data_IF_511605110221
#
_entry.id   IF_511605110221
#
_cell.length_a   1.000
_cell.length_b   1.000
_cell.length_c   1.000
_cell.angle_alpha   90.00
_cell.angle_beta   90.00
_cell.angle_gamma   90.00
#
_symmetry.space_group_name_H-M   'P 1'
#
loop_
_entity.id
_entity.type
_entity.pdbx_description
1 polymer ?
#
# COMPACT_ATOMS: atom_id res chain seq x y z
N UNK A 1 -1.62 -11.70 19.13
CA UNK A 1 -1.04 -10.85 20.02
C UNK A 1 0.03 -10.81 20.86
N UNK A 2 -0.22 -12.56 20.97
CA UNK A 2 1.88 -12.69 21.98
C UNK A 2 2.68 -12.90 21.11
N UNK A 3 2.76 -12.14 19.75
CA UNK A 3 4.32 -11.51 19.28
C UNK A 3 4.94 -10.23 20.01
N UNK A 4 3.65 -9.51 20.38
CA UNK A 4 4.46 -8.06 20.44
C UNK A 4 5.07 -8.28 21.74
N UNK A 5 4.13 -8.56 22.80
CA UNK A 5 4.12 -8.40 23.97
C UNK A 5 5.35 -9.28 24.26
N UNK A 6 5.80 -10.36 23.66
CA UNK A 6 7.10 -11.70 23.67
C UNK A 6 8.37 -10.70 23.39
N UNK A 7 7.86 -10.10 22.42
CA UNK A 7 9.05 -9.33 21.85
C UNK A 7 9.67 -7.72 22.98
N UNK A 8 8.35 -7.15 23.48
CA UNK A 8 8.73 -5.95 24.66
C UNK A 8 10.48 -6.50 25.49
N UNK A 9 10.49 -7.55 26.03
CA UNK A 9 11.08 -7.99 26.89
C UNK A 9 12.86 -8.55 26.32
N UNK A 10 12.84 -8.37 25.03
CA UNK A 10 13.82 -8.43 24.50
C UNK A 10 14.16 -7.06 23.27
N UNK A 11 13.61 -5.87 23.56
CA UNK A 11 13.85 -4.55 23.15
C UNK A 11 14.66 -3.55 23.68
N UNK A 12 15.80 -2.67 23.25
CA UNK A 12 16.08 -1.58 24.14
C UNK A 12 14.93 -1.03 25.20
N UNK A 13 15.30 -0.82 26.18
CA UNK A 13 14.31 -0.04 27.02
C UNK A 13 13.21 1.60 26.55
N UNK A 14 14.34 2.07 25.98
CA UNK A 14 13.69 2.98 24.82
C UNK A 14 12.83 3.06 23.73
N UNK A 15 12.98 1.53 23.87
CA UNK A 15 11.48 0.96 22.59
C UNK A 15 10.42 0.58 23.44
N UNK A 16 11.05 0.43 25.01
CA UNK A 16 9.65 0.06 25.89
C UNK A 16 7.87 1.21 25.32
N UNK A 17 7.79 2.32 25.63
CA UNK A 17 7.04 2.93 25.44
C UNK A 17 6.20 2.78 24.45
N UNK A 18 7.31 2.36 23.12
CA UNK A 18 6.61 2.46 21.63
C UNK A 18 6.19 0.86 21.53
N UNK A 19 6.32 0.00 22.04
CA UNK A 19 5.66 -1.54 22.03
C UNK A 19 4.33 -1.16 22.83
N UNK A 20 4.43 -0.48 24.00
CA UNK A 20 3.46 0.11 24.72
C UNK A 20 1.65 0.27 23.63
N UNK A 21 2.77 0.88 22.96
CA UNK A 21 1.62 2.50 21.94
C UNK A 21 1.45 1.12 21.19
N UNK A 22 1.98 0.80 20.49
CA UNK A 22 1.52 -0.43 19.03
C UNK A 22 0.39 -1.67 19.44
N UNK A 23 1.13 -1.95 20.71
CA UNK A 23 -0.11 -3.03 21.75
C UNK A 23 -1.26 -2.27 21.66
N UNK A 24 -1.42 -0.80 22.39
CA UNK A 24 -2.39 -0.12 22.46
C UNK A 24 -3.46 0.03 20.94
N UNK A 25 -2.53 0.25 19.86
CA UNK A 25 -3.41 0.70 18.77
C UNK A 25 -3.49 -0.93 18.01
N UNK A 26 -3.36 -2.05 18.38
CA UNK A 26 -3.28 -3.09 17.87
C UNK A 26 -4.73 -3.72 18.70
N UNK A 27 -4.85 -3.12 20.23
CA UNK A 27 -6.32 -3.24 20.28
C UNK A 27 -7.65 -2.50 20.18
N UNK A 28 -7.01 -0.97 20.05
CA UNK A 28 -8.02 -0.18 19.66
C UNK A 28 -8.79 -0.51 18.11
N UNK A 29 -7.84 -1.48 16.99
CA UNK A 29 -8.15 -1.84 15.95
C UNK A 29 -9.51 -2.66 16.14
N UNK A 30 -9.61 -3.60 17.11
CA UNK A 30 -10.78 -4.67 17.52
C UNK A 30 -12.22 -3.88 17.33
N UNK A 31 -12.19 -2.83 18.04
CA UNK A 31 -13.74 -1.91 17.89
C UNK A 31 -14.26 -2.54 17.25
N UNK A 32 -15.55 -2.58 16.98
CA UNK A 32 -16.53 -2.95 16.25
C UNK A 32 -16.50 -1.95 14.96
N UNK A 33 -16.83 -0.41 15.19
CA UNK A 33 -16.69 0.22 14.59
C UNK A 33 -15.68 0.61 13.08
N UNK A 34 -14.12 -0.54 13.33
CA UNK A 34 -13.23 0.35 12.56
C UNK A 34 -13.21 -0.79 11.79
N UNK A 35 -13.32 0.21 10.32
CA UNK A 35 -12.86 -0.59 9.09
C UNK A 35 -11.96 -2.09 9.03
N UNK A 36 -12.58 -2.85 8.29
CA UNK A 36 -11.68 -4.23 8.47
C UNK A 36 -10.35 -3.74 7.74
N UNK A 37 -10.71 -2.55 6.59
CA UNK A 37 -9.45 -2.21 5.98
C UNK A 37 -8.16 -1.30 6.43
N UNK A 38 -8.67 -0.52 8.34
CA UNK A 38 -8.08 -0.11 8.85
C UNK A 38 -7.32 -0.74 9.77
N UNK A 39 -8.31 -1.86 10.21
CA UNK A 39 -8.05 -3.41 10.91
C UNK A 39 -6.44 -3.91 10.76
N UNK A 40 -6.46 -4.20 9.08
CA UNK A 40 -5.53 -4.77 8.42
C UNK A 40 -4.08 -4.16 8.16
N UNK A 41 -4.60 -2.52 7.83
CA UNK A 41 -3.21 -1.82 7.46
C UNK A 41 -2.51 -1.73 8.95
N UNK A 42 -3.26 -1.47 9.92
CA UNK A 42 -2.42 -1.71 11.03
C UNK A 42 -1.87 -2.73 11.62
N UNK A 43 -2.52 -4.44 11.52
CA UNK A 43 -1.98 -5.22 11.93
C UNK A 43 -0.65 -5.75 10.70
N UNK A 44 -0.96 -5.52 9.57
CA UNK A 44 0.46 -5.53 9.26
C UNK A 44 1.61 -4.58 8.89
N UNK A 45 0.95 -3.22 9.30
CA UNK A 45 2.30 -2.70 9.67
C UNK A 45 3.38 -2.96 10.58
N UNK A 46 2.12 -3.30 11.81
CA UNK A 46 3.12 -4.22 13.62
C UNK A 46 3.15 -5.21 13.09
N UNK A 47 2.72 -5.74 12.10
CA UNK A 47 3.53 -7.53 12.06
C UNK A 47 5.36 -7.59 11.23
N UNK A 48 5.15 -6.58 10.45
CA UNK A 48 6.23 -5.86 9.75
C UNK A 48 7.48 -5.13 10.85
N UNK A 49 6.73 -4.02 11.54
CA UNK A 49 7.55 -3.16 12.73
C UNK A 49 8.03 -4.46 13.66
N UNK A 50 7.45 -5.53 13.89
CA UNK A 50 8.08 -6.86 14.43
C UNK A 50 9.38 -7.53 14.27
N UNK A 51 9.68 -7.39 13.14
CA UNK A 51 10.94 -8.14 12.44
C UNK A 51 11.71 -6.57 12.63
N UNK A 52 11.55 -5.46 12.76
CA UNK A 52 12.27 -4.42 13.30
C UNK A 52 12.87 -4.41 14.85
N UNK A 53 11.76 -4.43 15.47
CA UNK A 53 11.53 -4.66 17.20
C UNK A 53 12.60 -5.91 17.68
N UNK A 54 12.63 -7.11 16.43
CA UNK A 54 13.60 -8.11 16.67
C UNK A 54 14.85 -7.71 16.86
N UNK A 55 14.82 -7.33 15.41
CA UNK A 55 16.47 -6.85 15.08
C UNK A 55 16.77 -6.01 15.71
N UNK A 56 16.13 -4.86 16.55
CA UNK A 56 17.02 -3.91 17.60
C UNK A 56 17.40 -4.79 19.18
N UNK A 57 17.03 -5.72 19.15
CA UNK A 57 17.26 -6.70 20.35
C UNK A 57 18.25 -7.16 20.06
N UNK A 58 18.36 -7.73 19.04
CA UNK A 58 19.72 -8.75 18.58
C UNK A 58 20.96 -8.12 18.37
N UNK A 59 22.16 -8.84 19.55
CA UNK A 59 23.24 -8.73 19.35
C UNK A 59 24.14 -9.05 18.30
N UNK A 60 23.79 -8.78 17.21
CA UNK A 60 24.23 -9.58 16.08
C UNK A 60 24.12 -8.47 14.73
N UNK A 61 22.95 -7.68 15.45
CA UNK A 61 22.70 -6.52 14.28
C UNK A 61 23.83 -5.20 14.65
N UNK A 62 24.08 -4.63 13.65
CA UNK A 62 25.10 -3.90 13.85
C UNK A 62 24.68 -2.21 14.06
N UNK A 63 25.62 -1.78 14.86
CA UNK A 63 24.70 -0.68 15.91
C UNK A 63 24.38 0.10 15.05
N UNK A 64 25.31 0.57 13.69
CA UNK A 64 24.11 1.65 13.18
C UNK A 64 23.45 1.35 12.82
N UNK A 65 23.08 0.11 12.58
CA UNK A 65 21.62 -0.65 11.71
C UNK A 65 20.38 -0.54 13.27
N UNK A 66 20.94 -0.48 14.02
CA UNK A 66 20.40 -0.84 15.07
C UNK A 66 19.89 0.60 15.50
N UNK A 67 20.49 1.73 15.43
CA UNK A 67 19.68 2.91 15.38
C UNK A 67 19.19 3.37 14.53
N UNK A 68 19.54 3.18 13.11
CA UNK A 68 18.67 3.20 12.03
C UNK A 68 17.41 2.67 12.46
N UNK A 69 17.25 1.54 12.78
CA UNK A 69 15.73 0.56 13.17
C UNK A 69 15.14 1.06 13.96
N UNK A 70 15.47 1.67 15.25
CA UNK A 70 15.05 2.29 16.48
C UNK A 70 13.91 3.66 16.22
N UNK A 71 15.14 5.05 15.30
CA UNK A 71 14.71 5.78 14.86
C UNK A 71 13.12 5.65 13.96
N UNK A 72 13.12 4.86 12.86
CA UNK A 72 12.40 4.22 12.51
C UNK A 72 11.22 3.58 12.89
N UNK A 73 11.05 2.66 13.86
CA UNK A 73 9.99 1.88 14.67
C UNK A 73 9.26 3.28 15.41
N UNK A 74 10.04 4.40 15.78
CA UNK A 74 9.59 5.26 16.71
C UNK A 74 8.50 6.38 15.64
N UNK A 75 9.59 6.39 14.79
CA UNK A 75 8.43 6.99 13.63
C UNK A 75 7.27 7.03 13.38
N UNK A 76 6.98 5.76 12.50
CA UNK A 76 6.21 5.06 11.82
C UNK A 76 5.16 4.61 13.10
N UNK A 77 5.90 4.26 14.28
CA UNK A 77 5.07 4.28 15.67
C UNK A 77 3.97 5.38 15.79
N UNK A 78 4.45 6.21 15.70
CA UNK A 78 3.97 7.63 15.88
C UNK A 78 3.64 8.19 14.89
N UNK A 79 3.50 8.22 13.34
CA UNK A 79 2.79 8.17 12.38
C UNK A 79 1.45 7.26 12.69
N UNK A 80 1.35 5.77 13.14
CA UNK A 80 0.21 4.94 13.08
C UNK A 80 -0.83 5.41 14.05
N UNK A 81 -0.48 5.82 15.56
CA UNK A 81 -0.79 6.30 16.07
C UNK A 81 -1.69 7.63 15.43
N UNK A 82 -0.92 8.12 15.57
CA UNK A 82 -1.68 9.46 14.72
C UNK A 82 -3.05 9.28 13.43
N UNK A 83 -2.68 8.36 12.71
CA UNK A 83 -3.76 8.16 11.89
C UNK A 83 -4.34 7.48 12.24
N UNK A 84 -4.42 6.63 13.25
CA UNK A 84 -5.82 6.27 14.23
C UNK A 84 -6.46 7.13 15.31
N UNK A 85 -6.29 8.10 15.51
CA UNK A 85 -6.99 9.38 15.91
C UNK A 85 -8.60 9.36 15.46
N UNK A 86 -9.28 8.86 16.08
CA UNK A 86 -10.84 9.40 16.14
C UNK A 86 -11.07 10.30 15.58
N UNK A 87 -10.33 11.56 15.42
CA UNK A 87 -10.34 12.92 14.95
C UNK A 87 -10.11 13.17 13.44
N UNK A 88 -9.33 11.83 13.21
CA UNK A 88 -9.15 12.01 11.23
C UNK A 88 -10.08 11.27 10.53
N UNK A 89 -10.81 12.03 9.56
CA UNK A 89 -11.66 11.35 8.87
C UNK A 89 -11.42 9.92 8.07
N UNK A 90 -12.58 8.60 8.12
CA UNK A 90 -12.33 7.26 7.78
C UNK A 90 -11.27 7.50 6.62
N UNK A 91 -11.33 8.10 5.21
CA UNK A 91 -10.75 8.08 4.18
C UNK A 91 -9.31 8.35 4.59
N UNK A 92 -8.71 9.56 4.93
CA UNK A 92 -8.02 10.54 5.31
C UNK A 92 -6.52 8.56 5.76
N UNK A 93 -7.46 8.75 7.08
CA UNK A 93 -7.01 7.96 7.94
C UNK A 93 -6.79 6.08 6.71
N UNK A 94 -7.57 5.92 5.75
CA UNK A 94 -7.67 4.86 5.84
C UNK A 94 -6.78 4.84 4.62
N UNK A 95 -5.84 6.13 3.62
CA UNK A 95 -5.06 5.91 2.99
C UNK A 95 -3.88 6.36 3.58
N UNK A 96 -3.31 7.03 4.85
CA UNK A 96 -2.39 6.94 5.71
C UNK A 96 -2.03 5.41 6.42
N UNK A 97 -2.72 4.80 6.56
CA UNK A 97 -2.36 3.16 6.88
C UNK A 97 -2.28 2.19 5.88
N UNK A 98 -2.60 2.83 4.85
CA UNK A 98 -2.43 1.75 3.13
C UNK A 98 -0.42 1.96 2.85
N UNK A 99 -0.60 3.51 3.50
CA UNK A 99 1.04 3.73 2.87
C UNK A 99 2.14 3.65 4.27
N UNK A 100 1.29 3.28 5.01
CA UNK A 100 2.38 2.63 6.65
C UNK A 100 2.04 0.90 6.20
N UNK A 101 1.21 0.69 5.62
CA UNK A 101 1.61 -0.83 5.62
C UNK A 101 2.86 -0.79 4.15
N UNK A 102 2.60 -0.21 3.23
CA UNK A 102 3.89 -0.44 1.76
C UNK A 102 5.17 0.59 2.59
N UNK A 103 5.05 1.26 3.81
CA UNK A 103 6.30 1.61 4.24
C UNK A 103 7.06 0.62 5.04
N UNK A 104 6.52 0.07 5.41
CA UNK A 104 6.71 -0.95 6.80
C UNK A 104 7.09 -2.89 6.00
N UNK A 105 7.07 -2.48 4.65
CA UNK A 105 7.23 -4.07 3.84
C UNK A 105 8.29 -3.83 3.84
N UNK A 106 9.45 -3.17 3.62
CA UNK A 106 10.72 -2.98 3.12
C UNK A 106 11.18 -3.28 4.45
N UNK A 107 10.83 -3.55 5.72
CA UNK A 107 11.49 -3.97 7.11
C UNK A 107 12.24 -5.41 6.83
N UNK A 108 11.18 -6.53 6.62
CA UNK A 108 12.30 -7.69 6.07
C UNK A 108 13.18 -7.44 5.64
N UNK A 109 13.57 -6.70 4.39
CA UNK A 109 14.23 -6.81 3.63
C UNK A 109 15.42 -5.65 4.54
N UNK A 110 15.19 -5.08 4.93
CA UNK A 110 16.04 -3.91 5.55
C UNK A 110 17.07 -5.12 6.91
N UNK A 111 16.23 -5.71 7.53
CA UNK A 111 16.88 -6.57 8.56
C UNK A 111 17.13 -8.30 7.77
N UNK A 112 17.10 -8.30 7.00
CA UNK A 112 17.94 -9.12 6.59
C UNK A 112 19.44 -9.36 6.25
N UNK A 113 20.45 -10.09 6.85
CA UNK A 113 21.66 -9.81 6.93
C UNK A 113 22.63 -9.62 5.53
N UNK A 114 21.63 -10.56 4.92
CA UNK A 114 21.81 -11.10 3.68
C UNK A 114 22.21 -9.95 2.15
N UNK A 115 21.17 -8.78 2.86
CA UNK A 115 20.83 -7.65 1.80
C UNK A 115 22.39 -6.74 2.04
N UNK A 116 22.50 -6.10 0.84
CA UNK A 116 24.05 -5.81 0.40
C UNK A 116 23.46 -3.90 1.30
N UNK A 117 24.63 -3.62 1.89
CA UNK A 117 24.53 -2.13 2.78
C UNK A 117 24.06 -0.91 2.00
N UNK A 118 24.21 -0.85 0.62
CA UNK A 118 24.51 0.34 -0.07
C UNK A 118 22.54 0.20 -0.53
N UNK A 119 21.80 -1.25 -0.64
CA UNK A 119 20.51 -1.40 -1.07
C UNK A 119 19.65 -1.18 0.51
N UNK A 120 20.41 -1.78 1.46
CA UNK A 120 19.69 -1.58 2.67
C UNK A 120 19.59 0.20 3.19
N UNK A 121 20.68 0.79 2.90
CA UNK A 121 20.85 2.17 3.10
C UNK A 121 19.67 2.94 2.19
N UNK A 122 19.32 2.57 1.01
CA UNK A 122 18.63 2.78 0.06
C UNK A 122 17.11 2.61 0.78
N UNK A 123 16.71 1.26 0.85
CA UNK A 123 15.17 1.21 2.19
C UNK A 123 14.93 2.08 2.76
N UNK A 124 16.23 2.23 3.88
CA UNK A 124 15.84 2.94 4.96
C UNK A 124 15.26 4.36 4.69
N UNK A 125 16.13 5.23 3.47
CA UNK A 125 15.66 6.37 2.94
C UNK A 125 14.79 6.42 2.23
N UNK A 126 13.86 5.54 1.77
CA UNK A 126 12.49 5.47 0.80
C UNK A 126 11.64 5.90 2.32
N UNK A 127 11.79 4.62 2.95
CA UNK A 127 10.79 4.26 3.84
C UNK A 127 10.45 5.41 5.20
N UNK A 128 11.62 5.76 5.59
CA UNK A 128 11.80 7.22 6.49
C UNK A 128 11.17 8.34 5.69
N UNK A 129 11.20 8.48 4.05
CA UNK A 129 10.80 9.64 3.53
C UNK A 129 9.46 9.24 3.26
N UNK A 130 9.13 8.00 3.40
CA UNK A 130 7.25 8.15 2.85
C UNK A 130 6.53 8.55 4.32
N UNK A 131 7.52 7.96 5.45
CA UNK A 131 6.47 7.70 6.73
C UNK A 131 6.32 9.33 7.16
N UNK A 132 7.67 10.14 6.73
CA UNK A 132 7.49 11.53 7.01
C UNK A 132 6.37 12.47 6.06
N UNK A 133 6.72 12.09 4.69
CA UNK A 133 5.43 12.50 3.91
C UNK A 133 4.30 12.40 4.15
N UNK A 134 3.85 10.94 5.10
CA UNK A 134 2.65 10.58 5.69
C UNK A 134 2.09 11.40 6.66
N UNK A 135 2.74 11.52 7.85
CA UNK A 135 3.09 12.38 9.35
C UNK A 135 2.94 14.30 8.51
N UNK A 136 3.64 14.46 7.72
CA UNK A 136 3.71 16.07 7.42
C UNK A 136 2.28 16.59 6.99
N UNK A 137 1.59 15.38 6.53
CA UNK A 137 0.06 15.70 5.98
C UNK A 137 -0.69 15.94 7.20
N UNK A 138 -0.48 15.46 8.47
CA UNK A 138 -1.07 15.84 9.66
C UNK A 138 -0.81 17.25 10.26
N UNK A 139 0.52 17.56 10.41
CA UNK A 139 0.91 18.71 11.14
C UNK A 139 0.17 20.06 10.34
N UNK A 140 0.02 20.28 9.13
CA UNK A 140 -0.79 21.39 8.45
C UNK A 140 -1.78 21.44 8.84
N UNK A 141 -2.66 20.43 9.16
CA UNK A 141 -3.84 20.94 10.01
C UNK A 141 -4.13 21.53 11.45
N UNK A 142 -2.89 20.80 12.60
CA UNK A 142 -2.76 21.95 14.01
C UNK A 142 -2.44 23.28 13.62
N UNK A 143 -1.64 23.95 12.72
CA UNK A 143 -1.29 25.11 12.50
C UNK A 143 -2.36 25.91 11.72
N UNK A 144 -3.09 25.22 10.70
CA UNK A 144 -4.16 25.86 10.43
C UNK A 144 -5.29 26.24 10.96
N UNK A 145 -5.15 24.99 12.33
CA UNK A 145 -6.77 25.03 13.03
C UNK A 145 -5.97 26.53 14.12
N UNK A 146 -4.93 27.14 14.20
CA UNK A 146 -4.54 28.43 14.82
C UNK A 146 -4.81 29.70 14.35
N UNK A 147 -4.85 29.42 12.69
CA UNK A 147 -4.82 30.72 12.11
C UNK A 147 -6.60 30.61 11.80
N UNK A 148 -6.87 30.22 11.44
CA UNK A 148 -9.02 29.59 11.10
C UNK A 148 -9.61 31.01 12.26
N UNK A 149 -9.19 31.20 13.61
CA UNK A 149 -9.68 31.53 14.64
C UNK A 149 -9.24 33.52 13.92
N UNK A 150 -8.67 33.80 12.69
CA UNK A 150 -8.16 35.09 12.59
C UNK A 150 -8.80 35.65 11.36
N UNK A 151 -9.31 34.63 10.53
CA UNK A 151 -9.06 35.59 9.03
C UNK A 151 -11.02 34.37 8.57
N UNK A 152 -11.96 35.75 9.20
CA UNK A 152 -13.03 34.96 7.99
C UNK A 152 -13.20 35.47 6.67
N UNK A 153 -12.59 34.13 5.53
CA UNK A 153 -12.82 34.33 4.29
C UNK A 153 -12.32 33.55 3.66
N UNK A 154 -12.89 32.28 3.40
CA UNK A 154 -12.81 31.16 1.92
C UNK A 154 -13.25 30.24 1.91
N UNK A 155 -14.18 29.56 1.88
CA UNK A 155 -15.14 28.26 1.66
C UNK A 155 -14.38 27.39 1.04
N UNK A 156 -14.41 26.30 1.17
CA UNK A 156 -13.50 24.85 -0.21
C UNK A 156 -12.42 24.80 0.40
N UNK A 157 -11.21 24.79 1.26
CA UNK A 157 -10.30 23.69 0.80
C UNK A 157 -10.99 21.78 1.79
N UNK A 158 -10.39 21.26 0.16
CA UNK A 158 -10.70 20.15 0.61
C UNK A 158 -9.64 19.32 1.89
N UNK A 159 -9.99 18.63 2.65
CA UNK A 159 -9.18 17.68 3.44
C UNK A 159 -7.96 17.69 2.67
N UNK A 160 -6.36 17.77 3.77
CA UNK A 160 -5.21 17.13 3.00
C UNK A 160 -5.20 15.67 2.36
N UNK A 161 -6.19 15.59 1.07
CA UNK A 161 -5.62 14.16 0.23
C UNK A 161 -4.29 13.64 0.95
N UNK A 162 -3.68 12.34 0.82
CA UNK A 162 -2.20 12.18 0.69
C UNK A 162 -2.23 12.04 -0.77
N UNK A 163 -1.03 13.18 -0.84
CA UNK A 163 -0.33 13.40 -2.64
C UNK A 163 -0.21 11.70 -3.44
N UNK A 164 -0.85 11.91 -4.54
CA UNK A 164 -1.10 11.01 -5.59
C UNK A 164 0.03 10.02 -5.36
N UNK A 165 1.19 10.96 -5.42
CA UNK A 165 2.54 10.31 -5.42
C UNK A 165 3.26 9.87 -4.72
N UNK A 166 2.53 10.27 -3.31
CA UNK A 166 3.24 9.02 -2.33
C UNK A 166 2.53 8.25 -2.00
N UNK A 167 1.18 7.87 -2.80
CA UNK A 167 0.90 6.35 -2.97
C UNK A 167 1.67 5.66 -4.08
N UNK A 168 1.98 6.30 -5.20
CA UNK A 168 2.62 5.76 -6.01
C UNK A 168 3.75 5.13 -5.85
N UNK A 169 4.39 6.01 -5.04
CA UNK A 169 6.17 5.88 -4.16
C UNK A 169 5.93 4.32 -3.17
N UNK A 170 4.62 4.11 -2.70
CA UNK A 170 4.67 3.25 -1.65
C UNK A 170 4.32 1.75 -2.79
N UNK A 171 3.54 2.08 -3.68
CA UNK A 171 2.88 1.04 -4.50
C UNK A 171 4.73 -0.14 -5.00
N UNK A 172 4.97 1.34 -5.80
CA UNK A 172 6.63 0.91 -6.31
C UNK A 172 7.63 0.26 -5.44
N UNK A 173 7.40 0.97 -4.07
CA UNK A 173 8.51 -0.10 -2.58
C UNK A 173 7.64 -1.23 -2.29
N UNK A 174 6.66 -1.56 -2.37
CA UNK A 174 5.94 -3.16 -1.72
C UNK A 174 6.43 -3.80 -3.38
N UNK A 175 6.34 -3.33 -4.22
CA UNK A 175 6.56 -4.30 -5.26
C UNK A 175 8.08 -4.62 -5.75
N UNK A 176 9.24 -3.57 -5.35
CA UNK A 176 10.63 -3.67 -4.80
C UNK A 176 10.43 -4.62 -3.61
N UNK A 177 10.11 -4.97 -2.65
CA UNK A 177 10.25 -5.72 -1.47
C UNK A 177 10.37 -6.94 -1.69
N UNK A 178 8.64 -7.17 -2.07
CA UNK A 178 7.83 -8.61 -1.63
C UNK A 178 7.50 -9.12 -2.58
N UNK A 179 7.71 -8.59 -3.91
CA UNK A 179 6.85 -9.33 -5.31
C UNK A 179 8.20 -9.88 -6.19
N UNK A 180 8.96 -9.15 -6.51
CA UNK A 180 10.39 -9.39 -7.20
C UNK A 180 11.16 -10.10 -6.77
N UNK A 181 12.07 -11.04 -7.77
CA UNK A 181 13.45 -11.47 -7.79
C UNK A 181 14.59 -10.57 -7.10
N UNK A 182 15.54 -11.20 -6.75
CA UNK A 182 16.28 -10.41 -6.05
C UNK A 182 17.15 -9.86 -6.91
N UNK A 183 17.50 -10.21 -8.29
CA UNK A 183 18.06 -9.85 -9.67
C UNK A 183 17.96 -8.49 -10.12
N UNK A 184 16.58 -8.39 -9.70
CA UNK A 184 15.76 -7.00 -10.47
C UNK A 184 15.84 -6.10 -9.34
N UNK A 185 14.92 -6.71 -7.81
CA UNK A 185 15.34 -5.76 -7.02
C UNK A 185 16.50 -4.68 -6.76
N UNK A 186 17.41 -5.18 -7.16
CA UNK A 186 18.72 -3.32 -7.16
C UNK A 186 18.19 -2.13 -7.77
N UNK A 187 17.82 -2.47 -8.84
CA UNK A 187 17.49 -1.54 -10.17
C UNK A 187 16.16 -0.85 -10.18
N UNK A 188 15.43 -1.44 -9.31
CA UNK A 188 14.09 -1.22 -8.89
C UNK A 188 13.78 0.47 -7.95
N UNK A 189 14.79 -0.55 -6.61
CA UNK A 189 14.84 0.07 -5.39
C UNK A 189 16.02 1.62 -5.73
N UNK A 190 16.37 1.41 -6.72
CA UNK A 190 17.42 2.54 -7.26
C UNK A 190 16.63 3.61 -7.84
N UNK A 191 15.40 3.33 -8.35
CA UNK A 191 14.53 3.74 -9.15
C UNK A 191 14.14 4.69 -8.30
N UNK A 192 13.14 3.84 -7.42
CA UNK A 192 12.43 4.26 -6.36
C UNK A 192 12.86 5.33 -5.34
N UNK A 193 14.04 4.89 -4.88
CA UNK A 193 15.10 5.84 -3.72
C UNK A 193 15.05 7.05 -4.98
N UNK A 194 15.50 7.57 -6.00
CA UNK A 194 15.69 8.55 -6.57
C UNK A 194 14.19 9.46 -6.97
N UNK A 195 13.04 8.63 -6.84
CA UNK A 195 11.83 9.21 -6.77
C UNK A 195 11.75 9.63 -5.82
N UNK A 196 12.07 9.54 -4.78
CA UNK A 196 11.59 9.75 -3.09
C UNK A 196 12.60 10.57 -3.27
N UNK A 197 13.60 11.20 -3.66
CA UNK A 197 14.48 12.05 -3.11
C UNK A 197 14.28 13.25 -4.19
N UNK A 198 13.27 13.06 -5.39
CA UNK A 198 12.34 14.36 -6.11
C UNK A 198 11.11 14.16 -5.44
N UNK A 199 10.42 13.64 -4.64
CA UNK A 199 9.19 14.06 -3.94
C UNK A 199 9.40 14.65 -2.87
N UNK A 200 11.09 14.71 -2.05
CA UNK A 200 11.33 15.75 -1.19
C UNK A 200 11.56 17.29 -1.38
N UNK A 201 11.95 17.21 -2.67
CA UNK A 201 11.98 18.24 -3.51
C UNK A 201 10.90 19.37 -3.87
N UNK A 202 9.67 18.66 -4.48
CA UNK A 202 8.66 18.68 -4.50
C UNK A 202 7.52 19.36 -3.21
N UNK A 203 7.65 18.83 -2.18
CA UNK A 203 6.97 19.04 -1.19
C UNK A 203 8.31 19.91 0.02
N UNK A 204 8.73 20.47 -0.39
CA UNK A 204 10.11 21.37 0.08
C UNK A 204 9.03 22.52 0.09
N UNK A 205 8.90 23.03 1.06
CA UNK A 205 8.13 24.74 1.22
C UNK A 205 9.48 25.58 1.04
N UNK A 206 10.41 25.56 0.93
CA UNK A 206 11.76 26.70 0.50
C UNK A 206 11.80 26.20 -0.98
N UNK A 207 11.86 25.24 -1.59
CA UNK A 207 12.12 24.80 -2.87
C UNK A 207 11.56 25.98 -4.02
N UNK A 208 12.48 26.51 -5.24
CA UNK A 208 11.57 27.67 -5.99
C UNK A 208 10.58 26.63 -6.26
N UNK A 209 9.42 27.30 -7.17
CA UNK A 209 8.46 27.27 -8.25
C UNK A 209 9.23 26.31 -8.99
N UNK A 210 10.23 26.88 -10.01
CA UNK A 210 10.80 25.48 -10.87
C UNK A 210 11.50 24.70 -10.58
N UNK A 211 12.12 24.64 -9.68
CA UNK A 211 12.30 23.59 -8.99
C UNK A 211 11.64 22.23 -8.73
N UNK A 212 10.35 22.75 -8.42
CA UNK A 212 9.53 21.88 -7.87
C UNK A 212 8.31 21.18 -9.30
N UNK A 213 8.57 22.04 -10.24
CA UNK A 213 8.42 21.65 -11.64
C UNK A 213 8.69 20.21 -11.62
N UNK A 214 10.46 20.90 -12.00
CA UNK A 214 10.96 19.93 -12.67
C UNK A 214 11.10 18.45 -11.70
N UNK A 215 10.74 19.14 -10.80
CA UNK A 215 10.66 17.65 -9.86
C UNK A 215 9.85 17.06 -10.47
N UNK A 216 8.20 17.47 -9.97
CA UNK A 216 7.45 16.87 -10.14
C UNK A 216 7.12 16.06 -11.89
N UNK A 217 8.20 16.75 -13.10
CA UNK A 217 8.01 16.10 -14.46
C UNK A 217 9.03 14.51 -14.27
N UNK A 218 10.16 15.08 -13.25
CA UNK A 218 10.85 13.76 -12.85
C UNK A 218 11.17 12.87 -12.59
N UNK A 219 9.81 13.19 -11.33
CA UNK A 219 8.49 12.12 -11.02
C UNK A 219 8.04 11.24 -11.93
N UNK A 220 7.03 12.12 -12.64
CA UNK A 220 6.54 11.28 -13.95
C UNK A 220 7.33 10.22 -14.89
N UNK A 221 8.46 10.73 -15.02
CA UNK A 221 8.94 9.88 -16.01
C UNK A 221 9.90 8.80 -15.72
N UNK A 222 9.86 8.75 -14.36
CA UNK A 222 10.31 7.66 -13.39
C UNK A 222 9.11 6.58 -13.04
N UNK A 223 7.65 6.99 -13.07
CA UNK A 223 6.70 6.72 -12.61
C UNK A 223 6.94 5.57 -13.90
N UNK A 224 6.52 6.26 -14.74
CA UNK A 224 6.48 5.31 -16.15
C UNK A 224 7.91 4.22 -16.47
N UNK A 225 9.33 4.48 -16.34
CA UNK A 225 10.23 3.83 -16.16
C UNK A 225 10.43 2.68 -15.20
N UNK A 226 9.07 2.81 -13.70
CA UNK A 226 9.03 1.84 -13.00
C UNK A 226 7.66 0.97 -13.69
N UNK A 227 7.28 1.73 -14.11
CA UNK A 227 5.98 0.78 -14.36
C UNK A 227 6.60 -0.08 -15.89
N UNK A 228 7.21 0.12 -16.52
CA UNK A 228 7.55 -0.56 -17.94
C UNK A 228 8.94 -1.56 -16.92
N UNK A 229 9.60 -1.20 -15.91
CA UNK A 229 10.84 -1.99 -15.24
C UNK A 229 9.69 -3.15 -14.45
N UNK A 230 8.78 -3.00 -13.77
CA UNK A 230 8.09 -3.71 -13.35
C UNK A 230 7.53 -4.67 -14.55
N UNK A 231 6.71 -4.56 -15.72
CA UNK A 231 6.10 -5.38 -16.84
C UNK A 231 7.19 -6.13 -16.96
N UNK A 232 8.40 -5.60 -17.53
CA UNK A 232 9.61 -6.06 -17.92
C UNK A 232 9.95 -7.20 -17.15
N UNK A 233 9.90 -7.02 -15.61
CA UNK A 233 10.84 -8.05 -14.81
C UNK A 233 9.23 -9.30 -14.35
N UNK A 234 7.95 -9.08 -14.77
CA UNK A 234 7.34 -10.04 -14.33
C UNK A 234 7.56 -10.78 -15.56
N UNK A 235 7.28 -10.10 -17.08
CA UNK A 235 7.40 -10.56 -18.18
C UNK A 235 8.16 -11.68 -18.18
N UNK A 236 9.81 -11.49 -17.74
CA UNK A 236 10.86 -12.80 -17.81
C UNK A 236 11.06 -13.54 -16.65
N UNK A 237 9.88 -13.34 -15.62
CA UNK A 237 9.55 -14.58 -14.77
C UNK A 237 8.47 -15.45 -15.44
N UNK A 238 7.60 -14.91 -16.20
CA UNK A 238 6.00 -16.10 -16.89
C UNK A 238 5.22 -15.53 -15.76
N UNK A 239 4.27 -16.12 -16.10
CA UNK A 239 2.66 -15.99 -16.03
C UNK A 239 2.85 -16.50 -14.65
N UNK A 240 2.20 -15.77 -13.21
CA UNK A 240 1.93 -17.02 -12.11
C UNK A 240 1.08 -17.79 -12.75
N UNK A 241 1.95 -19.62 -12.10
CA UNK A 241 1.19 -20.23 -12.25
C UNK A 241 -0.32 -20.75 -11.35
N UNK A 242 -0.94 -19.62 -10.34
CA UNK A 242 -1.92 -20.03 -9.90
C UNK A 242 -3.03 -19.97 -10.92
N UNK A 243 -3.90 -20.62 -10.21
CA UNK A 243 -5.33 -21.23 -10.59
C UNK A 243 -6.16 -19.68 -10.94
N UNK A 244 -7.28 -19.63 -12.04
CA UNK A 244 -7.68 -19.16 -12.50
C UNK A 244 -8.71 -18.01 -11.41
N UNK A 245 -9.16 -18.87 -10.12
CA UNK A 245 -9.50 -18.28 -9.65
C UNK A 245 -8.84 -17.44 -8.38
N UNK A 246 -7.53 -18.09 -8.15
CA UNK A 246 -6.92 -17.28 -7.45
C UNK A 246 -6.35 -16.08 -8.03
N UNK A 247 -5.94 -16.59 -9.42
CA UNK A 247 -5.46 -15.31 -10.19
C UNK A 247 -6.68 -13.51 -9.95
N UNK A 248 -7.72 -14.17 -10.60
CA UNK A 248 -8.56 -13.02 -10.43
C UNK A 248 -8.97 -12.90 -9.25
N UNK A 249 -8.79 -13.39 -7.86
CA UNK A 249 -8.87 -12.52 -6.97
C UNK A 249 -7.52 -12.09 -6.15
N UNK A 250 -6.54 -12.47 -6.63
CA UNK A 250 -5.21 -11.54 -6.19
C UNK A 250 -5.33 -10.14 -7.37
N UNK A 251 -6.00 -10.52 -8.77
CA UNK A 251 -5.42 -8.85 -9.59
C UNK A 251 -7.15 -8.23 -8.71
N UNK A 252 -8.24 -8.82 -8.74
CA UNK A 252 -9.10 -7.93 -8.39
C UNK A 252 -8.98 -6.93 -6.55
N UNK A 253 -8.16 -7.52 -6.14
CA UNK A 253 -8.04 -7.36 -4.69
C UNK A 253 -7.39 -6.24 -4.97
N UNK A 254 -6.16 -6.08 -5.81
CA UNK A 254 -5.19 -5.19 -6.08
C UNK A 254 -6.13 -4.26 -6.19
N UNK A 255 -6.60 -4.24 -7.32
CA UNK A 255 -7.44 -2.65 -7.85
C UNK A 255 -7.69 -2.39 -6.83
N UNK A 256 -9.14 -3.15 -6.29
CA UNK A 256 -9.76 -2.47 -4.80
C UNK A 256 -8.69 -1.86 -4.32
N UNK A 257 -7.50 -2.24 -3.60
CA UNK A 257 -6.67 -2.01 -2.61
C UNK A 257 -5.97 -0.34 -3.31
N UNK A 258 -5.75 -0.49 -4.48
CA UNK A 258 -5.60 0.85 -5.23
C UNK A 258 -6.41 1.84 -5.11
N UNK A 259 -7.65 1.67 -5.47
CA UNK A 259 -8.70 3.00 -5.43
C UNK A 259 -8.61 3.94 -4.58
N UNK A 260 -8.41 5.38 -4.67
CA UNK A 260 -8.33 5.99 -4.04
C UNK A 260 -9.75 6.70 -3.63
N UNK A 261 -9.81 6.48 -1.89
CA UNK A 261 -11.18 6.91 -0.98
C UNK A 261 -11.85 5.76 -0.83
N UNK A 262 -12.80 5.76 -0.05
CA UNK A 262 -13.77 4.77 0.40
C UNK A 262 -15.15 4.43 -0.72
N UNK A 263 -15.16 5.38 -1.47
CA UNK A 263 -16.61 5.15 -2.53
C UNK A 263 -15.88 4.44 -3.46
N UNK A 264 -16.56 3.28 -4.47
CA UNK A 264 -16.26 3.04 -5.66
C UNK A 264 -16.07 4.01 -6.78
N UNK A 265 -15.40 3.98 -7.77
CA UNK A 265 -15.55 4.64 -8.85
C UNK A 265 -16.83 4.35 -9.56
N UNK A 266 -17.22 4.92 -10.03
CA UNK A 266 -18.68 5.11 -10.66
C UNK A 266 -19.07 3.99 -11.59
N UNK A 267 -17.88 3.22 -12.33
CA UNK A 267 -17.90 2.42 -13.39
C UNK A 267 -17.73 1.06 -12.50
N UNK A 268 -17.35 1.09 -11.05
CA UNK A 268 -17.32 0.36 -10.02
C UNK A 268 -18.65 -0.23 -9.26
N UNK A 269 -19.04 1.13 -8.99
CA UNK A 269 -20.38 0.48 -8.07
C UNK A 269 -21.73 0.12 -8.37
N UNK A 270 -21.42 -0.21 -9.94
CA UNK A 270 -22.90 -1.08 -10.73
C UNK A 270 -22.48 -2.76 -10.72
N UNK A 271 -21.09 -3.00 -10.15
CA UNK A 271 -20.38 -4.23 -10.18
C UNK A 271 -21.08 -4.99 -8.81
N UNK A 272 -21.07 -3.56 -7.69
CA UNK A 272 -21.23 -4.11 -6.31
C UNK A 272 -22.87 -4.34 -5.87
N UNK A 273 -23.41 -5.16 -5.10
CA UNK A 273 -24.66 -4.71 -4.71
C UNK A 273 -24.77 -3.59 -3.76
N UNK A 274 -26.15 -2.84 -4.20
CA UNK A 274 -26.39 -1.65 -3.47
C UNK A 274 -26.10 -1.19 -1.67
N UNK A 275 -26.13 -2.96 -1.16
CA UNK A 275 -26.32 -2.86 0.01
C UNK A 275 -24.82 -2.74 0.97
N UNK A 276 -24.03 -3.06 -0.17
CA UNK A 276 -22.34 -2.69 0.23
C UNK A 276 -21.91 -1.37 -0.28
N UNK A 277 -22.39 -0.45 -0.42
CA UNK A 277 -22.08 0.76 -1.01
C UNK A 277 -21.52 1.66 0.39
N UNK A 278 -22.38 1.38 1.55
CA UNK A 278 -21.64 2.52 2.41
C UNK A 278 -20.29 1.99 3.50
N UNK A 279 -20.39 0.26 2.41
CA UNK A 279 -18.77 -0.17 3.18
C UNK A 279 -17.34 0.51 2.16
N UNK A 280 -18.17 0.47 1.16
CA UNK A 280 -16.66 0.89 0.63
C UNK A 280 -15.89 0.27 -0.19
N UNK A 281 -14.81 0.64 -1.10
CA UNK A 281 -14.32 -0.07 -2.14
C UNK A 281 -13.34 -1.73 -1.40
N UNK A 282 -12.74 -1.17 -0.82
CA UNK A 282 -11.36 -2.16 0.20
C UNK A 282 -12.31 -2.64 1.57
N UNK A 283 -12.92 -2.40 1.96
CA UNK A 283 -14.00 -3.20 3.37
C UNK A 283 -14.89 -4.14 1.64
N UNK A 284 -15.22 -3.99 0.81
CA UNK A 284 -15.90 -4.98 0.16
C UNK A 284 -15.49 -6.56 -0.21
N UNK A 285 -13.89 -6.52 0.07
CA UNK A 285 -13.51 -7.74 -0.08
C UNK A 285 -12.90 -8.47 1.42
N UNK A 286 -13.63 -8.02 2.36
CA UNK A 286 -13.23 -8.27 3.60
C UNK A 286 -14.22 -8.17 4.51
N UNK A 287 -15.58 -8.04 4.24
CA UNK A 287 -16.32 -8.06 4.57
C UNK A 287 -17.02 -9.50 4.29
N UNK A 288 -16.24 -10.62 5.41
CA UNK A 288 -16.98 -12.10 4.85
C UNK A 288 -18.61 -12.02 5.91
N UNK A 289 -18.84 -11.64 6.92
CA UNK A 289 -20.13 -11.19 6.85
C UNK A 289 -21.55 -10.92 6.46
N UNK A 290 -21.38 -10.72 5.30
CA UNK A 290 -22.59 -9.99 4.77
C UNK A 290 -22.54 -11.44 3.23
N UNK A 291 -23.66 -12.44 3.43
CA UNK A 291 -23.71 -13.30 2.10
C UNK A 291 -24.21 -12.82 1.01
N UNK A 292 -23.50 -12.65 -0.31
CA UNK A 292 -24.57 -12.19 -1.14
C UNK A 292 -23.71 -13.02 -2.50
N UNK A 293 -24.52 -13.10 -3.52
CA UNK A 293 -24.18 -13.81 -4.94
C UNK A 293 -22.73 -13.47 -5.45
N UNK A 294 -22.49 -12.16 -5.19
CA UNK A 294 -21.16 -11.83 -5.64
C UNK A 294 -20.17 -12.20 -4.24
N UNK A 295 -20.58 -12.24 -3.54
CA UNK A 295 -19.48 -12.81 -2.17
C UNK A 295 -18.67 -14.10 -2.45
N UNK A 296 -20.02 -14.93 -2.74
CA UNK A 296 -20.01 -16.30 -3.37
C UNK A 296 -19.00 -16.52 -4.70
N UNK A 297 -19.73 -15.74 -5.69
CA UNK A 297 -18.08 -15.84 -7.00
C UNK A 297 -16.97 -15.33 -5.94
N UNK A 298 -16.88 -14.93 -5.31
CA UNK A 298 -15.06 -14.54 -4.54
C UNK A 298 -14.39 -15.10 -3.55
N UNK A 299 -15.47 -15.91 -2.70
CA UNK A 299 -14.99 -16.72 -1.74
C UNK A 299 -15.35 -18.04 -3.11
N UNK A 300 -15.50 -18.49 -4.10
CA UNK A 300 -15.41 -19.47 -5.11
C UNK A 300 -14.06 -19.13 -5.99
N UNK A 301 -13.66 -17.82 -6.26
CA UNK A 301 -12.30 -17.17 -6.69
C UNK A 301 -11.33 -18.03 -5.56
N UNK A 302 -11.49 -17.93 -4.79
CA UNK A 302 -10.63 -18.38 -3.57
C UNK A 302 -10.17 -20.09 -3.73
N UNK A 303 -11.34 -20.70 -4.47
CA UNK A 303 -11.37 -22.23 -4.07
C UNK A 303 -11.40 -23.06 -5.09
N UNK A 304 -11.53 -22.40 -6.28
CA UNK A 304 -11.58 -22.98 -7.89
C UNK A 304 -12.28 -24.26 -7.59
N UNK A 305 -13.64 -24.59 -7.14
CA UNK A 305 -13.54 -26.02 -6.75
C UNK A 305 -14.83 -26.28 -7.52
N UNK A 306 -15.63 -25.16 -8.27
CA UNK A 306 -16.60 -25.47 -9.35
C UNK A 306 -16.52 -25.34 -11.18
N UNK A 307 -17.46 -25.66 -11.65
CA UNK A 307 -17.28 -26.00 -13.17
C UNK A 307 -18.01 -24.58 -13.81
N UNK A 308 -18.40 -23.56 -13.39
CA UNK A 308 -18.97 -22.70 -13.89
C UNK A 308 -18.22 -21.79 -13.05
N UNK A 309 -17.10 -21.75 -12.19
CA UNK A 309 -16.25 -19.99 -12.01
C UNK A 309 -15.75 -19.10 -12.93
N UNK A 310 -15.52 -19.68 -14.24
CA UNK A 310 -15.06 -18.76 -15.13
C UNK A 310 -15.88 -17.86 -16.04
N UNK A 311 -17.27 -18.66 -15.97
CA UNK A 311 -18.75 -17.76 -16.48
C UNK A 311 -18.70 -16.24 -15.45
N UNK A 312 -18.42 -16.60 -13.68
CA UNK A 312 -18.72 -16.11 -13.07
C UNK A 312 -17.76 -15.18 -12.72
N UNK A 313 -16.39 -15.19 -13.37
CA UNK A 313 -15.23 -14.31 -13.63
C UNK A 313 -15.18 -13.40 -14.47
N UNK A 314 -15.67 -14.07 -15.31
CA UNK A 314 -15.23 -13.34 -17.15
C UNK A 314 -15.91 -11.69 -16.50
N UNK A 315 -17.13 -11.40 -16.06
CA UNK A 315 -17.96 -10.17 -16.13
C UNK A 315 -17.05 -9.50 -15.14
N UNK A 316 -16.46 -9.65 -14.22
CA UNK A 316 -16.43 -8.98 -13.01
C UNK A 316 -14.92 -8.47 -13.67
N UNK A 317 -14.41 -8.71 -14.35
CA UNK A 317 -12.86 -9.16 -15.10
C UNK A 317 -12.88 -7.95 -15.95
N UNK A 318 -13.98 -8.11 -16.85
CA UNK A 318 -14.13 -7.32 -18.16
C UNK A 318 -14.21 -5.99 -17.34
N UNK A 319 -15.27 -5.99 -16.50
CA UNK A 319 -15.64 -4.81 -16.02
C UNK A 319 -14.26 -3.86 -15.32
N UNK A 320 -13.69 -4.53 -14.70
CA UNK A 320 -12.24 -3.83 -13.48
C UNK A 320 -11.11 -3.51 -15.09
N UNK A 321 -11.23 -4.38 -16.23
CA UNK A 321 -10.44 -4.03 -17.26
C UNK A 321 -10.92 -2.71 -17.91
N UNK A 322 -12.42 -2.13 -17.96
CA UNK A 322 -12.81 -0.89 -18.24
C UNK A 322 -12.22 0.30 -17.48
N UNK A 323 -11.97 -0.41 -16.23
CA UNK A 323 -11.81 1.17 -15.02
C UNK A 323 -10.39 0.99 -14.89
N UNK A 324 -9.16 -0.30 -15.07
CA UNK A 324 -7.96 0.36 -14.89
C UNK A 324 -7.74 -0.36 -16.09
N UNK A 325 -7.10 0.67 -17.03
CA UNK A 325 -7.02 0.20 -18.74
C UNK A 325 -5.64 -0.51 -18.82
N UNK A 326 -4.87 -1.42 -19.70
CA UNK A 326 -3.30 -2.00 -19.21
C UNK A 326 -2.57 -0.89 -19.46
N UNK A 327 -2.52 0.61 -19.50
CA UNK A 327 -1.19 1.21 -19.66
C UNK A 327 -1.27 1.48 -18.08
N UNK A 328 -2.52 1.86 -17.45
CA UNK A 328 -2.62 2.02 -16.07
C UNK A 328 -2.28 1.34 -14.91
N UNK A 329 -2.27 0.04 -15.39
CA UNK A 329 -2.64 -1.48 -14.81
C UNK A 329 -0.90 -1.25 -13.77
N UNK A 330 -0.17 -1.45 -14.89
CA UNK A 330 1.60 -1.90 -13.46
C UNK A 330 1.38 0.01 -12.44
N UNK A 331 1.21 1.16 -13.44
CA UNK A 331 1.58 2.13 -12.34
C UNK A 331 0.37 2.10 -11.02
N UNK A 332 -0.86 1.33 -11.23
CA UNK A 332 -1.84 1.62 -9.99
C UNK A 332 -1.69 0.03 -9.27
N UNK A 333 -1.66 -0.71 -9.68
CA UNK A 333 -1.64 -2.13 -8.88
C UNK A 333 -0.23 -2.62 -8.43
N UNK A 334 1.07 -2.05 -9.44
CA UNK A 334 2.29 -3.09 -8.99
C UNK A 334 2.51 -4.18 -10.41
N UNK A 335 3.45 -4.82 -9.42
CA UNK A 335 3.19 -6.14 -9.96
C UNK A 335 2.28 -7.19 -9.91
N UNK A 336 1.78 -6.95 -9.14
CA UNK A 336 0.11 -7.60 -9.26
C UNK A 336 -0.79 -7.56 -10.35
N UNK A 337 0.15 -6.39 -11.08
CA UNK A 337 -0.89 -6.71 -12.88
C UNK A 337 -0.86 -7.61 -13.62
N UNK A 338 0.62 -8.75 -13.29
CA UNK A 338 0.69 -9.74 -14.04
C UNK A 338 -0.49 -10.75 -13.52
N UNK A 339 -1.10 -10.97 -12.49
CA UNK A 339 -2.13 -11.60 -12.05
C UNK A 339 -3.34 -11.47 -12.81
N UNK A 340 -3.73 -9.83 -13.13
CA UNK A 340 -4.84 -9.38 -14.08
C UNK A 340 -4.57 -9.87 -15.24
N UNK A 341 -3.06 -9.84 -15.98
CA UNK A 341 -2.85 -10.31 -17.41
C UNK A 341 -2.75 -11.56 -17.41
N UNK A 342 -2.49 -12.75 -16.27
CA UNK A 342 -2.80 -14.03 -16.24
C UNK A 342 -4.64 -14.57 -16.24
N UNK A 343 -4.72 -13.97 -15.79
CA UNK A 343 -6.43 -13.46 -15.47
C UNK A 343 -7.04 -14.13 -16.64
N UNK A 344 -6.73 -12.28 -17.52
CA UNK A 344 -7.03 -11.91 -18.88
C UNK A 344 -6.56 -13.44 -19.97
N UNK A 345 -5.54 -13.79 -20.10
CA UNK A 345 -4.55 -14.71 -20.88
C UNK A 345 -5.96 -16.43 -20.28
N UNK A 346 -6.20 -16.78 -19.20
CA UNK A 346 -6.96 -17.48 -18.81
C UNK A 346 -8.34 -17.41 -19.40
N UNK A 347 -8.96 -16.59 -19.19
CA UNK A 347 -10.25 -16.17 -20.19
C UNK A 347 -10.49 -15.98 -21.86
N UNK A 348 -8.89 -15.87 -22.02
CA UNK A 348 -8.80 -15.64 -23.47
C UNK A 348 -8.67 -16.62 -24.27
N UNK A 349 -7.80 -17.96 -23.70
CA UNK A 349 -7.05 -19.02 -24.60
C UNK A 349 -8.31 -20.16 -23.97
N UNK A 350 -8.28 -20.37 -22.47
CA UNK A 350 -9.48 -21.14 -22.33
C UNK A 350 -10.96 -21.04 -22.69
N UNK A 351 -11.27 -20.20 -22.61
CA UNK A 351 -12.85 -19.41 -22.86
C UNK A 351 -13.40 -18.98 -23.69
N UNK A 352 -12.37 -18.44 -24.84
CA UNK A 352 -12.65 -17.20 -25.71
C UNK A 352 -13.20 -15.92 -24.96
N UNK A 353 -13.11 -15.22 -24.14
CA UNK A 353 -13.23 -14.26 -23.50
C UNK A 353 -12.07 -12.73 -23.25
N UNK A 354 -12.60 -11.94 -24.00
CA UNK A 354 -11.75 -11.15 -24.11
C UNK A 354 -11.57 -10.25 -23.17
N UNK A 355 -10.37 -9.78 -22.07
CA UNK A 355 -10.76 -8.71 -20.96
C UNK A 355 -10.05 -7.35 -21.70
N UNK A 356 -11.10 -6.83 -22.13
CA UNK A 356 -10.46 -5.55 -22.46
C UNK A 356 -9.13 -5.02 -23.01
N UNK A 357 -8.79 -4.15 -22.94
CA UNK A 357 -6.89 -3.89 -23.26
C UNK A 357 -5.92 -4.44 -22.74
N UNK A 358 -6.15 -5.75 -21.88
CA UNK A 358 -5.47 -6.50 -20.64
C UNK A 358 -4.02 -7.38 -21.32
N UNK A 359 -4.61 -7.49 -22.57
CA UNK A 359 -3.33 -8.46 -23.30
C UNK A 359 -3.09 -7.80 -24.90
N UNK A 360 -3.31 -6.63 -25.07
CA UNK A 360 -3.05 -5.68 -26.34
C UNK A 360 -1.55 -5.37 -26.17
#
# INVERSE_FOLDING_TARGET
MTRLNETKENVPEELAPTVDELATTLEAVKAPGTSLRDRQGVIESVGHLTTALTATGDVSTPPKLRKQLIAFVEQVSSVLKVSYDSQVPSETRSSLLLIMKRTTSALDMICDPQTPAELRGQLITISGGLADAAGAGHQTEEIRGFEEQMSIAQADAAAPETSPDTAALGISLEAATLEMPPENRKELVRTVHEQNEKLKVFNNPKSSPEDRAAAENDMRKRSARLSDQQEKATSDQGRPEDPLGKAAETCTNAIFESSAGNELPQELKDLVPGSWRPEGVKDFWKSKEKSDILLDVLAELQNNQRVHAPIDIAPLITELAKVVPRSDLWSTIGSRASYCQSTAVYLDEDYGVAVGTWLE
#
